data_IF_046654386778
#
_entry.id   IF_046654386778
#
_cell.length_a   1.000
_cell.length_b   1.000
_cell.length_c   1.000
_cell.angle_alpha   90.00
_cell.angle_beta   90.00
_cell.angle_gamma   90.00
#
_symmetry.space_group_name_H-M   'P 1'
#
loop_
_entity.id
_entity.type
_entity.pdbx_description
1 polymer ?
#
# COMPACT_ATOMS: atom_id res chain seq x y z
N UNK A 1 11.54 -13.42 4.38
CA UNK A 1 11.92 -12.11 4.30
C UNK A 1 10.34 -11.38 4.61
N UNK A 2 10.13 -10.78 5.21
CA UNK A 2 8.48 -9.75 5.31
C UNK A 2 8.77 -8.76 4.37
N UNK A 3 7.20 -8.94 2.80
CA UNK A 3 7.11 -7.70 2.28
C UNK A 3 7.32 -6.41 2.73
N UNK A 4 8.53 -5.07 2.65
CA UNK A 4 8.55 -4.19 3.44
C UNK A 4 7.29 -3.26 2.47
N UNK A 5 6.47 -3.11 2.33
CA UNK A 5 5.30 -1.69 2.03
C UNK A 5 6.00 -1.25 2.75
N UNK A 6 6.20 -1.43 4.11
CA UNK A 6 6.30 -0.50 5.24
C UNK A 6 5.74 1.09 5.43
N UNK A 7 4.80 0.64 6.67
CA UNK A 7 4.14 1.94 7.29
C UNK A 7 4.75 2.71 7.53
N UNK A 8 6.38 2.68 7.15
CA UNK A 8 7.29 3.42 7.72
C UNK A 8 7.80 4.28 6.21
N UNK A 9 7.57 3.80 4.54
CA UNK A 9 8.74 4.48 4.21
C UNK A 9 7.61 5.25 2.87
N UNK A 10 6.30 4.98 2.92
CA UNK A 10 5.72 6.27 1.89
C UNK A 10 4.47 7.19 2.82
N UNK A 11 4.45 6.19 4.08
CA UNK A 11 3.28 7.17 5.15
C UNK A 11 3.39 8.06 5.85
N UNK A 12 5.20 7.84 6.60
CA UNK A 12 5.90 8.16 7.49
C UNK A 12 6.45 9.49 7.13
N UNK A 13 6.98 9.94 5.60
CA UNK A 13 7.65 11.12 5.19
C UNK A 13 6.54 12.05 4.90
N UNK A 14 5.03 11.67 4.82
CA UNK A 14 3.77 12.25 4.57
C UNK A 14 3.34 12.75 5.76
N UNK A 15 3.59 12.27 6.86
CA UNK A 15 2.65 12.03 8.34
C UNK A 15 1.72 11.50 8.49
N UNK A 16 0.92 10.50 7.26
CA UNK A 16 -0.19 9.95 7.60
C UNK A 16 -0.24 8.76 8.15
N UNK A 17 -1.01 9.38 9.11
CA UNK A 17 -1.38 7.53 9.89
C UNK A 17 -1.81 6.31 8.51
N UNK A 18 -2.09 4.97 9.00
CA UNK A 18 -2.50 4.04 7.81
C UNK A 18 -4.28 4.40 7.41
N UNK A 19 -4.61 4.39 9.08
CA UNK A 19 -6.07 4.92 9.29
C UNK A 19 -6.41 6.13 8.33
N UNK A 20 -6.22 6.75 8.16
CA UNK A 20 -6.44 8.28 7.61
C UNK A 20 -6.29 7.65 6.31
N UNK A 21 -4.64 7.02 5.94
CA UNK A 21 -4.49 6.59 4.27
C UNK A 21 -5.80 5.48 3.97
N UNK A 22 -6.33 4.70 4.36
CA UNK A 22 -7.16 3.94 4.58
C UNK A 22 -8.62 4.95 3.93
N UNK A 23 -9.08 5.67 5.24
CA UNK A 23 -10.09 6.30 4.79
C UNK A 23 -10.33 7.25 3.21
N UNK A 24 -8.71 7.83 3.31
CA UNK A 24 -8.80 8.46 2.17
C UNK A 24 -8.59 7.91 0.81
N UNK A 25 -8.48 6.26 0.50
CA UNK A 25 -8.49 5.89 -0.30
C UNK A 25 -9.57 5.20 -0.56
N UNK A 26 -10.85 4.89 0.31
CA UNK A 26 -12.02 4.20 0.83
C UNK A 26 -12.04 3.10 0.44
N UNK A 27 -10.74 2.12 1.39
CA UNK A 27 -10.49 0.88 1.59
C UNK A 27 -10.42 0.45 3.31
N UNK A 28 -11.22 -0.66 3.38
CA UNK A 28 -11.11 -1.03 4.47
C UNK A 28 -9.53 -0.97 5.55
N UNK A 29 -9.29 -0.45 6.50
CA UNK A 29 -7.79 -0.37 7.14
C UNK A 29 -7.46 -1.91 7.28
N UNK A 30 -8.12 -2.98 7.44
CA UNK A 30 -7.51 -4.49 7.43
C UNK A 30 -6.87 -5.00 6.04
N UNK A 31 -7.68 -4.47 5.12
CA UNK A 31 -6.68 -4.41 3.54
C UNK A 31 -5.62 -3.67 3.74
N UNK A 32 -5.31 -2.34 4.17
CA UNK A 32 -4.19 -1.98 4.22
C UNK A 32 -3.25 -3.07 4.96
N UNK A 33 -3.50 -2.95 6.17
CA UNK A 33 -2.35 -4.04 7.31
C UNK A 33 -2.76 -5.20 7.00
N UNK A 34 -2.82 -5.69 5.75
CA UNK A 34 -2.46 -7.22 5.31
C UNK A 34 -1.95 -6.90 3.79
N UNK A 35 -2.24 -5.77 3.35
CA UNK A 35 -0.77 -5.60 2.00
C UNK A 35 0.44 -5.30 3.12
N UNK A 36 0.63 -4.71 3.94
CA UNK A 36 1.65 -4.04 4.39
C UNK A 36 2.40 -5.63 4.94
N UNK A 37 1.74 -5.84 5.64
CA UNK A 37 2.40 -7.45 6.46
C UNK A 37 2.79 -8.89 4.86
N UNK A 38 2.41 -8.48 4.12
CA UNK A 38 2.41 -9.11 2.88
C UNK A 38 1.63 -10.47 2.94
N UNK A 39 0.28 -10.50 3.60
CA UNK A 39 -0.76 -11.31 3.62
C UNK A 39 -1.93 -11.57 2.51
N UNK A 40 -1.80 -10.58 2.10
CA UNK A 40 -2.40 -10.18 0.81
C UNK A 40 -1.76 -9.69 -0.67
N UNK A 41 -2.02 -9.83 -1.74
CA UNK A 41 -1.70 -9.64 -2.76
C UNK A 41 -1.86 -8.27 -2.77
N UNK A 42 -1.42 -7.34 -3.76
CA UNK A 42 -1.54 -6.36 -4.50
C UNK A 42 -2.44 -6.36 -5.84
N UNK A 43 -3.97 -5.91 -5.42
CA UNK A 43 -4.63 -6.30 -7.30
C UNK A 43 -4.35 -5.05 -7.79
N UNK A 44 -4.86 -5.35 -9.15
CA UNK A 44 -4.87 -4.22 -9.82
C UNK A 44 -5.67 -2.88 -9.70
N UNK A 45 -7.17 -3.22 -8.93
CA UNK A 45 -7.48 -1.84 -8.27
C UNK A 45 -7.18 -1.21 -7.10
N UNK A 46 -6.68 -2.42 -6.39
CA UNK A 46 -5.46 -1.60 -5.42
C UNK A 46 -4.46 -0.77 -5.59
N UNK A 47 -3.66 -1.59 -6.72
CA UNK A 47 -2.68 -0.55 -7.22
C UNK A 47 -2.56 0.86 -7.70
N UNK A 48 -4.08 0.58 -8.49
CA UNK A 48 -4.06 1.79 -9.02
C UNK A 48 -4.81 3.08 -8.10
N UNK A 49 -5.60 2.32 -6.73
CA UNK A 49 -5.83 3.42 -5.83
C UNK A 49 -4.50 4.04 -4.67
N UNK A 50 -3.33 3.66 -4.63
CA UNK A 50 -2.39 3.42 -4.27
C UNK A 50 -1.60 4.52 -5.25
N UNK A 51 -1.61 4.46 -6.28
CA UNK A 51 -0.74 4.84 -7.56
C UNK A 51 -1.49 6.59 -7.86
N UNK A 52 -2.82 6.40 -7.36
CA UNK A 52 -3.62 7.81 -7.23
C UNK A 52 -3.11 9.01 -5.64
N UNK A 53 -2.97 8.00 -4.72
CA UNK A 53 -3.16 8.42 -3.81
C UNK A 53 -1.42 8.93 -2.93
N UNK A 54 -0.71 8.00 -3.88
CA UNK A 54 1.01 8.30 -3.46
C UNK A 54 1.63 8.67 -4.47
N UNK A 55 0.89 9.43 -5.43
CA UNK A 55 1.47 9.95 -6.83
C UNK A 55 2.72 9.24 -7.30
N UNK A 56 2.56 7.51 -7.38
CA UNK A 56 3.43 6.71 -8.01
C UNK A 56 3.14 6.52 -9.23
N UNK A 57 3.75 5.03 -10.07
CA UNK A 57 2.49 4.04 -11.11
C UNK A 57 1.84 3.07 -10.53
N UNK A 58 0.75 2.42 -11.14
CA UNK A 58 0.11 1.03 -10.60
C UNK A 58 1.24 -0.46 -10.55
N UNK A 59 2.06 0.07 -11.71
CA UNK A 59 3.33 -1.42 -11.72
C UNK A 59 4.26 -1.37 -10.95
N UNK A 60 4.47 0.11 -10.00
CA UNK A 60 4.94 -0.57 -9.14
C UNK A 60 4.83 -1.34 -7.91
N UNK A 61 3.27 -1.11 -7.30
CA UNK A 61 2.66 -1.96 -6.35
C UNK A 61 2.41 -3.32 -6.55
N UNK A 62 2.08 -3.61 -8.53
CA UNK A 62 1.98 -4.72 -8.65
C UNK A 62 2.92 -5.60 -8.95
N UNK A 63 4.19 -5.14 -8.61
CA UNK A 63 5.18 -5.99 -8.75
C UNK A 63 6.43 -6.05 -6.78
N UNK A 64 5.43 -5.85 -6.39
CA UNK A 64 5.81 -5.51 -5.05
C UNK A 64 5.97 -7.02 -4.42
N UNK A 65 5.50 -8.17 -4.97
CA UNK A 65 5.20 -9.52 -5.18
C UNK A 65 6.56 -10.28 -6.09
N UNK A 66 7.01 -9.91 -6.78
CA UNK A 66 7.84 -10.19 -7.85
C UNK A 66 9.64 -10.43 -7.29
N UNK A 67 9.68 -9.41 -6.18
CA UNK A 67 11.18 -9.64 -5.20
C UNK A 67 10.83 -10.36 -4.23
N UNK A 68 11.03 -11.66 -4.15
CA UNK A 68 11.17 -12.36 -3.05
C UNK A 68 12.51 -13.50 -3.01
#
# INVERSE_FOLDING_TARGET
MRTRIASSGFLKPLGITQVAFAKHIGVPLQRINEIIRGKRGVTPETAWLLSLALGTTPELWLNLHKES
#
